data_IF_114256092197
#
_entry.id   IF_114256092197
#
_cell.length_a   1.000
_cell.length_b   1.000
_cell.length_c   1.000
_cell.angle_alpha   90.00
_cell.angle_beta   90.00
_cell.angle_gamma   90.00
#
_symmetry.space_group_name_H-M   'P 1'
#
loop_
_entity.id
_entity.type
_entity.pdbx_description
1 polymer ?
#
# COMPACT_ATOMS: atom_id res chain seq x y z
N UNK A 1 17.19 -10.71 19.83
CA UNK A 1 16.47 -10.92 18.45
C UNK A 1 15.12 -10.44 18.70
N UNK A 2 14.21 -11.20 19.12
CA UNK A 2 12.84 -10.80 18.90
C UNK A 2 12.14 -9.54 18.90
N UNK A 3 12.35 -9.09 20.27
CA UNK A 3 12.25 -7.24 20.40
C UNK A 3 12.66 -6.67 18.91
N UNK A 4 13.59 -6.81 18.41
CA UNK A 4 14.34 -5.64 17.66
C UNK A 4 13.44 -6.12 16.51
N UNK A 5 13.32 -7.90 16.04
CA UNK A 5 12.64 -8.12 14.64
C UNK A 5 10.98 -7.69 14.67
N UNK A 6 10.47 -7.87 15.52
CA UNK A 6 9.13 -7.04 15.85
C UNK A 6 8.91 -5.31 15.74
N UNK A 7 9.84 -4.87 16.47
CA UNK A 7 9.67 -3.25 16.21
C UNK A 7 10.10 -3.20 14.99
N UNK A 8 11.42 -3.17 14.48
CA UNK A 8 11.46 -3.40 12.51
C UNK A 8 9.94 -3.96 11.93
N UNK A 9 9.55 -4.72 12.19
CA UNK A 9 8.05 -5.48 11.01
C UNK A 9 6.74 -4.31 11.72
N UNK A 10 6.66 -3.92 12.84
CA UNK A 10 6.17 -2.49 13.52
C UNK A 10 6.15 -0.98 12.61
N UNK A 11 7.64 -0.81 12.49
CA UNK A 11 7.98 0.41 11.75
C UNK A 11 7.79 0.61 10.27
N UNK A 12 7.30 -0.88 9.42
CA UNK A 12 7.59 -0.82 8.25
C UNK A 12 5.82 -1.09 7.91
N UNK A 13 6.13 -0.01 6.17
CA UNK A 13 4.37 -0.09 5.77
C UNK A 13 5.03 -0.65 4.55
N UNK A 14 3.59 -1.26 3.70
CA UNK A 14 3.75 -2.00 2.44
C UNK A 14 3.22 -1.36 1.54
N UNK A 15 4.41 -1.02 0.10
CA UNK A 15 4.13 -0.37 -0.88
C UNK A 15 4.62 -1.37 -2.15
N UNK A 16 4.08 -0.85 -3.10
CA UNK A 16 4.66 -1.35 -4.90
C UNK A 16 6.16 -2.00 -4.70
N UNK A 17 7.06 -1.03 -4.23
CA UNK A 17 8.40 -0.86 -4.41
C UNK A 17 8.95 -1.90 -3.16
N UNK A 18 7.93 -2.50 -1.94
CA UNK A 18 8.29 -3.13 -0.47
C UNK A 18 8.18 -2.49 0.58
N UNK A 19 8.68 -3.09 1.23
CA UNK A 19 8.78 -2.75 2.61
C UNK A 19 9.78 -1.31 2.93
N UNK A 20 8.85 -0.17 3.50
CA UNK A 20 9.61 0.52 3.18
C UNK A 20 8.91 1.28 4.74
N UNK A 21 9.91 2.62 5.41
CA UNK A 21 9.98 3.18 6.55
C UNK A 21 8.53 3.66 6.63
N UNK A 22 7.89 3.58 7.45
CA UNK A 22 6.25 3.94 8.22
C UNK A 22 6.29 5.34 8.45
N UNK A 23 5.27 6.42 7.97
CA UNK A 23 5.32 7.56 8.61
C UNK A 23 5.05 7.41 9.97
N UNK A 24 5.53 8.23 11.28
CA UNK A 24 5.00 7.82 12.60
C UNK A 24 3.50 8.16 13.01
N UNK A 25 2.77 8.74 11.97
CA UNK A 25 1.43 8.04 12.15
C UNK A 25 0.85 6.50 11.91
N UNK A 26 1.60 6.09 11.39
CA UNK A 26 0.76 4.80 10.28
C UNK A 26 1.88 3.33 11.62
N UNK A 27 2.69 3.93 12.66
CA UNK A 27 3.80 2.80 13.18
C UNK A 27 2.90 1.76 14.02
N UNK A 28 2.98 0.57 14.10
CA UNK A 28 1.80 -0.55 14.72
C UNK A 28 2.80 -0.78 16.26
N UNK A 29 3.45 0.31 16.78
CA UNK A 29 4.12 0.26 17.91
C UNK A 29 4.20 1.10 18.96
N UNK A 30 4.21 0.55 20.37
CA UNK A 30 4.09 1.08 21.31
C UNK A 30 4.91 0.78 22.63
N UNK A 31 6.11 1.55 22.72
CA UNK A 31 7.33 1.83 23.93
C UNK A 31 6.76 2.19 25.00
N UNK A 32 6.84 1.20 26.15
CA UNK A 32 6.90 1.56 27.05
C UNK A 32 8.36 1.13 28.14
N UNK A 33 8.78 2.01 28.53
CA UNK A 33 10.42 1.33 29.73
C UNK A 33 9.71 1.01 30.90
N UNK A 34 10.51 0.39 31.24
CA UNK A 34 10.48 -0.37 32.52
C UNK A 34 11.08 0.74 33.67
N UNK A 35 10.88 0.13 34.71
CA UNK A 35 10.98 1.43 35.82
C UNK A 35 12.38 2.10 36.10
N UNK A 36 12.70 2.85 36.39
CA UNK A 36 14.13 3.80 36.58
C UNK A 36 14.87 3.65 34.70
N UNK A 37 14.67 3.02 33.84
CA UNK A 37 14.92 3.74 32.59
C UNK A 37 14.83 5.08 31.84
N UNK A 38 15.44 5.75 31.22
CA UNK A 38 15.79 6.60 30.56
C UNK A 38 14.78 6.88 29.27
N UNK A 39 14.48 7.83 28.90
CA UNK A 39 13.41 7.44 27.83
C UNK A 39 14.02 8.07 26.48
N UNK A 40 15.67 8.11 26.49
CA UNK A 40 16.55 8.03 25.49
C UNK A 40 16.13 6.61 24.59
N UNK A 41 16.46 5.75 25.19
CA UNK A 41 16.31 4.42 24.98
C UNK A 41 15.24 4.02 24.10
N UNK A 42 13.98 4.94 24.23
CA UNK A 42 12.61 4.89 23.14
C UNK A 42 13.24 5.02 21.83
N UNK A 43 13.69 6.65 21.49
CA UNK A 43 14.34 7.29 20.73
C UNK A 43 15.56 6.48 19.81
N UNK A 44 16.06 6.05 20.79
CA UNK A 44 17.34 4.88 20.31
C UNK A 44 16.46 3.77 19.34
N UNK A 45 15.80 3.53 20.30
CA UNK A 45 15.18 2.05 19.49
C UNK A 45 14.36 2.30 18.12
N UNK A 46 13.36 3.32 18.11
CA UNK A 46 12.97 4.10 16.93
C UNK A 46 14.28 4.66 15.71
N UNK A 47 15.33 5.41 16.11
CA UNK A 47 16.66 5.86 15.35
C UNK A 47 17.00 4.42 14.65
N UNK A 48 17.11 3.63 15.33
CA UNK A 48 17.87 2.67 14.99
C UNK A 48 17.45 1.51 14.24
N UNK A 49 16.00 1.18 14.02
CA UNK A 49 15.23 0.39 13.65
C UNK A 49 14.18 0.73 12.26
N UNK A 50 13.47 2.20 12.32
CA UNK A 50 12.60 2.77 11.85
C UNK A 50 13.16 3.17 10.50
N UNK A 51 14.33 3.20 10.09
CA UNK A 51 14.94 3.79 8.64
C UNK A 51 15.91 2.75 8.21
N UNK A 52 15.82 1.27 8.18
CA UNK A 52 15.93 -0.38 8.19
C UNK A 52 15.00 -0.67 7.04
N UNK A 53 15.76 -0.98 6.05
CA UNK A 53 15.02 -1.53 5.29
C UNK A 53 15.36 -3.18 5.08
N UNK A 54 14.69 -4.10 4.19
CA UNK A 54 15.08 -5.20 4.69
C UNK A 54 16.19 -6.07 4.91
N UNK A 55 17.29 -5.23 3.88
CA UNK A 55 18.50 -6.08 3.64
C UNK A 55 19.08 -5.71 5.16
N UNK A 56 19.56 -4.35 5.27
CA UNK A 56 19.48 -4.03 6.70
C UNK A 56 19.32 -4.58 7.32
N UNK A 57 18.20 -4.98 7.62
CA UNK A 57 17.74 -5.63 9.13
C UNK A 57 17.65 -6.90 9.24
N UNK A 58 18.10 -7.91 8.18
CA UNK A 58 18.35 -8.70 8.07
C UNK A 58 20.11 -9.40 8.70
N UNK A 59 20.91 -7.68 7.88
CA UNK A 59 22.30 -8.21 7.99
C UNK A 59 22.35 -7.77 9.91
N UNK A 60 21.99 -6.49 10.25
CA UNK A 60 21.80 -6.17 11.71
C UNK A 60 21.35 -7.74 12.76
N UNK A 61 20.17 -8.29 12.01
CA UNK A 61 19.33 -9.24 12.97
C UNK A 61 20.19 -10.27 12.99
N UNK A 62 21.12 -10.73 11.63
CA UNK A 62 22.07 -12.08 11.60
C UNK A 62 23.10 -11.81 12.09
N UNK A 63 23.92 -10.72 12.63
CA UNK A 63 24.78 -10.52 13.37
C UNK A 63 25.01 -11.74 14.62
N UNK A 64 26.37 -12.36 14.93
CA UNK A 64 26.87 -12.83 15.86
C UNK A 64 26.14 -12.22 17.17
N UNK A 65 26.61 -10.95 17.10
CA UNK A 65 26.39 -10.27 18.85
C UNK A 65 25.16 -10.79 19.05
N UNK A 66 24.08 -10.62 18.46
CA UNK A 66 22.39 -10.69 18.35
C UNK A 66 22.41 -12.66 18.75
N UNK A 67 22.78 -12.92 20.25
CA UNK A 67 22.86 -14.07 20.58
C UNK A 67 21.22 -14.44 21.27
N UNK A 68 21.11 -15.72 20.94
CA UNK A 68 19.65 -16.08 21.16
C UNK A 68 19.85 -17.72 22.02
N UNK A 69 18.70 -17.85 22.64
CA UNK A 69 19.11 -19.67 23.27
C UNK A 69 18.39 -20.47 22.36
N UNK A 70 17.56 -20.14 21.38
CA UNK A 70 17.10 -20.81 20.11
C UNK A 70 17.39 -19.89 19.16
N UNK A 71 18.62 -21.29 18.00
CA UNK A 71 19.43 -20.63 17.15
C UNK A 71 18.83 -21.13 15.97
N UNK A 72 17.77 -21.83 16.03
CA UNK A 72 17.05 -22.73 15.60
C UNK A 72 15.53 -21.63 14.66
N UNK A 73 15.06 -20.75 15.94
CA UNK A 73 14.39 -19.79 15.40
C UNK A 73 14.56 -18.78 14.76
N UNK A 74 15.83 -18.25 15.20
CA UNK A 74 16.68 -16.77 14.63
C UNK A 74 16.80 -16.96 13.15
N UNK A 75 17.10 -17.66 13.26
CA UNK A 75 17.83 -18.58 11.21
C UNK A 75 16.51 -18.91 10.46
N UNK A 76 14.91 -19.60 10.70
CA UNK A 76 13.89 -19.39 10.18
C UNK A 76 13.45 -17.89 9.78
N UNK A 77 13.16 -17.34 11.16
CA UNK A 77 12.93 -15.61 11.06
C UNK A 77 13.84 -15.02 10.21
N UNK A 78 14.84 -15.33 10.06
CA UNK A 78 16.16 -14.40 9.52
C UNK A 78 15.48 -14.38 7.84
N UNK A 79 15.05 -15.95 7.21
CA UNK A 79 14.81 -16.83 6.06
C UNK A 79 13.69 -15.54 5.62
N UNK A 80 12.67 -15.42 6.84
CA UNK A 80 11.77 -14.52 6.47
C UNK A 80 11.60 -12.98 5.97
N UNK A 81 13.05 -12.37 6.75
CA UNK A 81 13.11 -10.99 6.37
C UNK A 81 12.79 -10.61 4.63
N UNK A 82 13.77 -10.96 4.16
CA UNK A 82 13.86 -11.03 2.60
C UNK A 82 12.37 -11.41 1.90
N UNK A 83 12.19 -12.92 2.09
CA UNK A 83 10.63 -13.25 1.43
C UNK A 83 9.47 -12.29 1.65
N UNK A 84 9.42 -11.63 2.87
CA UNK A 84 7.99 -10.69 2.91
C UNK A 84 8.62 -9.29 2.17
N UNK A 85 9.36 -9.10 2.00
CA UNK A 85 9.70 -7.67 1.17
C UNK A 85 9.31 -8.14 -0.22
N UNK A 86 9.68 -9.23 -1.02
CA UNK A 86 9.78 -9.80 -2.38
C UNK A 86 8.37 -10.01 -2.47
N UNK A 87 7.62 -10.35 -1.44
CA UNK A 87 6.53 -11.17 -1.34
C UNK A 87 5.30 -9.90 -1.59
N UNK A 88 5.68 -8.71 -0.77
CA UNK A 88 4.96 -7.62 -0.79
C UNK A 88 5.10 -7.09 -2.39
N UNK A 89 6.05 -6.70 -2.76
CA UNK A 89 6.46 -6.57 -4.11
C UNK A 89 5.68 -6.99 -5.20
N UNK A 90 5.57 -8.60 -5.00
CA UNK A 90 4.82 -9.49 -6.15
C UNK A 90 3.37 -9.06 -6.21
N UNK A 91 3.05 -9.26 -4.53
CA UNK A 91 1.30 -8.95 -4.23
C UNK A 91 0.98 -7.59 -5.12
N UNK A 92 1.58 -6.37 -4.58
CA UNK A 92 1.02 -4.94 -5.54
C UNK A 92 1.19 -4.81 -6.99
N UNK A 93 2.07 -5.92 -7.68
CA UNK A 93 2.38 -5.99 -8.87
C UNK A 93 0.74 -6.91 -9.49
N UNK A 94 0.09 -8.81 -8.86
CA UNK A 94 -0.62 -8.94 -9.53
C UNK A 94 -1.53 -7.99 -9.02
N UNK A 95 -1.84 -7.36 -7.91
CA UNK A 95 -2.96 -6.52 -8.04
C UNK A 95 -3.02 -5.26 -9.26
N UNK A 96 -2.01 -4.94 -9.77
CA UNK A 96 -1.87 -3.80 -10.52
C UNK A 96 -2.11 -4.75 -12.18
N UNK A 97 -2.14 -5.48 -12.13
CA UNK A 97 -2.19 -6.50 -13.26
C UNK A 97 -3.74 -7.08 -13.54
N UNK A 98 -4.09 -7.42 -12.24
CA UNK A 98 -5.96 -7.09 -12.26
C UNK A 98 -6.62 -6.06 -12.86
N UNK A 99 -6.16 -5.15 -12.14
CA UNK A 99 -6.81 -3.54 -12.70
C UNK A 99 -6.73 -3.13 -14.15
N UNK A 100 -5.72 -3.57 -14.69
CA UNK A 100 -5.26 -3.48 -16.12
C UNK A 100 -6.12 -4.43 -16.81
N UNK A 101 -6.13 -5.84 -16.60
CA UNK A 101 -7.11 -6.64 -17.04
C UNK A 101 -8.61 -6.03 -17.04
N UNK A 102 -9.21 -5.84 -15.69
CA UNK A 102 -10.42 -5.29 -15.83
C UNK A 102 -10.75 -3.96 -16.23
N UNK A 103 -9.57 -3.16 -16.60
CA UNK A 103 -9.65 -1.94 -17.28
C UNK A 103 -10.00 -2.31 -19.04
N UNK A 104 -9.02 -3.02 -19.20
CA UNK A 104 -9.56 -3.33 -20.32
C UNK A 104 -10.24 -4.08 -21.48
N UNK A 105 -10.98 -5.32 -20.15
CA UNK A 105 -12.51 -5.67 -20.64
C UNK A 105 -13.83 -4.86 -20.56
N UNK A 106 -13.26 -3.77 -19.71
CA UNK A 106 -14.51 -2.60 -19.87
C UNK A 106 -14.21 -1.90 -20.62
N UNK A 107 -13.62 -1.84 -21.06
CA UNK A 107 -13.00 -0.78 -22.83
C UNK A 107 -13.31 -1.45 -23.61
N UNK A 108 -13.77 -2.83 -23.93
CA UNK A 108 -14.33 -3.97 -24.88
C UNK A 108 -15.69 -4.00 -25.01
N UNK A 109 -16.37 -3.50 -23.90
CA UNK A 109 -18.25 -3.30 -24.30
C UNK A 109 -18.01 -2.14 -24.86
N UNK A 110 -18.34 -1.52 -26.45
CA UNK A 110 -18.54 -0.93 -26.98
C UNK A 110 -19.99 -0.99 -27.46
N UNK A 111 -20.61 0.01 -26.98
CA UNK A 111 -21.98 0.15 -26.48
C UNK A 111 -22.66 -0.43 -27.83
N UNK A 112 -24.13 -0.45 -27.50
CA UNK A 112 -25.19 -1.63 -29.00
C UNK A 112 -25.28 -0.34 -30.20
N UNK A 113 -24.75 -0.43 -30.88
CA UNK A 113 -25.17 0.14 -31.90
C UNK A 113 -26.63 0.10 -32.16
N UNK A 114 -27.01 1.58 -32.05
CA UNK A 114 -28.50 2.05 -32.07
C UNK A 114 -28.96 1.41 -33.54
N UNK A 115 -30.08 0.35 -33.99
CA UNK A 115 -30.31 0.00 -35.36
C UNK A 115 -30.96 1.44 -35.89
N UNK A 116 -30.53 2.51 -36.58
CA UNK A 116 -30.97 3.43 -37.77
C UNK A 116 -32.36 2.79 -38.09
N UNK A 117 -33.14 3.15 -37.05
CA UNK A 117 -34.93 3.58 -37.78
C UNK A 117 -35.60 4.82 -37.29
N UNK A 118 -35.38 5.67 -38.82
CA UNK A 118 -36.10 6.27 -38.85
C UNK A 118 -36.45 7.50 -38.01
N UNK A 119 -36.35 8.69 -38.77
CA UNK A 119 -36.79 10.32 -38.20
C UNK A 119 -37.97 9.88 -39.51
N UNK A 120 -39.44 10.28 -38.60
CA UNK A 120 -40.00 11.64 -39.07
C UNK A 120 -40.48 12.37 -37.79
N UNK A 121 -40.88 13.74 -37.97
CA UNK A 121 -41.53 14.56 -37.28
C UNK A 121 -41.13 14.87 -35.47
N UNK A 122 -40.10 15.99 -35.85
CA UNK A 122 -40.64 17.13 -34.52
C UNK A 122 -40.05 18.22 -35.20
N UNK A 123 -40.49 18.91 -36.06
CA UNK A 123 -40.29 19.74 -36.94
C UNK A 123 -41.63 20.79 -36.42
N UNK A 124 -42.43 20.63 -35.78
CA UNK A 124 -43.43 21.52 -35.18
C UNK A 124 -44.05 21.95 -34.10
N UNK A 125 -42.60 22.18 -32.92
CA UNK A 125 -42.58 22.29 -32.24
C UNK A 125 -40.71 23.19 -31.61
N UNK A 126 -40.73 23.94 -32.58
CA UNK A 126 -39.75 24.18 -32.74
C UNK A 126 -39.49 26.35 -33.35
N UNK A 127 -41.15 26.03 -33.77
CA UNK A 127 -41.87 27.29 -34.73
C UNK A 127 -42.81 28.03 -33.58
N UNK A 128 -43.37 28.10 -32.60
CA UNK A 128 -44.02 29.27 -31.69
C UNK A 128 -43.98 29.73 -30.29
N UNK A 129 -42.50 29.25 -30.04
CA UNK A 129 -41.56 30.31 -29.04
C UNK A 129 -40.26 31.28 -29.10
N UNK A 130 -40.71 32.16 -30.38
CA UNK A 130 -39.62 33.36 -30.27
C UNK A 130 -40.15 34.43 -30.96
N UNK A 131 -41.65 34.16 -31.07
CA UNK A 131 -42.36 35.62 -31.44
C UNK A 131 -43.49 36.42 -30.46
N UNK A 132 -42.97 35.75 -29.05
CA UNK A 132 -44.20 36.43 -28.17
C UNK A 132 -43.63 36.80 -27.00
N UNK A 133 -42.19 37.30 -26.88
CA UNK A 133 -41.49 38.10 -26.22
C UNK A 133 -41.05 39.74 -26.54
N UNK A 134 -41.41 40.16 -27.49
CA UNK A 134 -41.80 41.53 -28.12
C UNK A 134 -42.32 42.10 -28.48
N UNK A 135 -44.00 42.09 -27.80
CA UNK A 135 -45.13 42.91 -27.51
C UNK A 135 -46.16 42.55 -26.11
N UNK A 136 -45.68 43.21 -25.18
CA UNK A 136 -46.17 43.37 -24.52
C UNK A 136 -45.40 43.95 -23.26
#
# INVERSE_FOLDING_TARGET
>A
FWTMFEAWLSFMKATASGLVSAPTSMRRCTTTLLHGTGEQLKSALVEEWAACNAHQAYEKLSSPDVAVTNQSDKEVQLGKVLVIDQTVKATYADEADKVVEAAAASSSQSAPSRPNAWIPQLEVLLGAAINDAARA
#
